data_IF_277329591388
#
_entry.id   IF_277329591388
#
_cell.length_a   1.000
_cell.length_b   1.000
_cell.length_c   1.000
_cell.angle_alpha   90.00
_cell.angle_beta   90.00
_cell.angle_gamma   90.00
#
_symmetry.space_group_name_H-M   'P 1'
#
loop_
_entity.id
_entity.type
_entity.pdbx_description
1 polymer ?
#
# COMPACT_ATOMS: atom_id res chain seq x y z
N UNK A 1 -7.61 -97.67 43.36
CA UNK A 1 -8.13 -97.06 44.99
C UNK A 1 -8.81 -96.38 45.28
N UNK A 2 -10.14 -95.94 44.83
CA UNK A 2 -10.85 -95.71 46.29
C UNK A 2 -10.83 -94.19 46.94
N UNK A 3 -11.78 -93.04 46.20
CA UNK A 3 -12.40 -92.56 47.32
C UNK A 3 -11.29 -91.21 48.18
N UNK A 4 -12.19 -89.92 48.35
CA UNK A 4 -13.18 -89.31 48.22
C UNK A 4 -13.21 -87.50 47.83
N UNK A 5 -14.05 -87.30 46.76
CA UNK A 5 -14.83 -86.16 47.27
C UNK A 5 -15.19 -85.67 48.60
N UNK A 6 -14.95 -84.25 48.75
CA UNK A 6 -15.56 -83.36 49.44
C UNK A 6 -15.92 -81.63 48.97
N UNK A 7 -16.96 -81.27 48.95
CA UNK A 7 -17.30 -79.88 48.38
C UNK A 7 -17.13 -78.87 49.37
N UNK A 8 -16.53 -78.04 48.76
CA UNK A 8 -16.58 -76.64 49.34
C UNK A 8 -16.82 -75.72 48.65
N UNK A 9 -18.06 -75.28 48.54
CA UNK A 9 -18.87 -74.12 47.93
C UNK A 9 -17.92 -72.84 48.67
N UNK A 10 -16.90 -72.25 47.75
CA UNK A 10 -16.69 -71.10 48.12
C UNK A 10 -17.10 -69.91 47.08
N UNK A 11 -18.13 -69.21 47.41
CA UNK A 11 -18.55 -67.81 46.68
C UNK A 11 -17.54 -66.93 46.83
N UNK A 12 -17.38 -66.90 45.19
CA UNK A 12 -16.64 -65.82 45.14
C UNK A 12 -17.49 -64.49 44.38
N UNK A 13 -17.62 -63.86 45.54
CA UNK A 13 -17.99 -62.33 45.53
C UNK A 13 -17.05 -61.71 44.87
N UNK A 14 -17.28 -61.92 43.09
CA UNK A 14 -16.93 -60.50 42.67
C UNK A 14 -17.71 -59.22 43.13
N UNK A 15 -16.60 -58.81 43.98
CA UNK A 15 -16.68 -57.33 44.08
C UNK A 15 -15.97 -56.57 42.34
N UNK A 16 -17.46 -56.60 41.27
CA UNK A 16 -17.09 -55.91 40.11
C UNK A 16 -16.83 -54.27 40.67
N UNK A 17 -15.59 -53.67 41.04
CA UNK A 17 -15.37 -52.44 41.06
C UNK A 17 -15.47 -52.02 39.57
N UNK A 18 -16.61 -51.53 39.74
CA UNK A 18 -17.28 -50.13 38.64
C UNK A 18 -16.14 -49.10 38.51
N UNK A 19 -14.65 -49.63 37.97
CA UNK A 19 -14.21 -48.09 37.60
C UNK A 19 -15.18 -47.55 37.02
N UNK A 20 -15.90 -46.37 37.89
CA UNK A 20 -16.30 -45.32 36.95
C UNK A 20 -15.52 -44.69 36.18
N UNK A 21 -15.55 -44.75 34.44
CA UNK A 21 -14.38 -43.85 33.97
C UNK A 21 -14.60 -42.57 34.89
N UNK A 22 -13.06 -42.35 35.53
CA UNK A 22 -12.97 -40.83 35.39
C UNK A 22 -13.00 -39.93 34.37
N UNK A 23 -14.24 -39.51 34.29
CA UNK A 23 -14.20 -38.14 33.21
C UNK A 23 -12.99 -37.41 32.99
N UNK A 24 -12.21 -37.45 32.24
CA UNK A 24 -11.05 -36.72 32.67
C UNK A 24 -11.93 -35.77 32.40
N UNK A 25 -11.76 -34.59 33.51
CA UNK A 25 -12.05 -33.58 33.84
C UNK A 25 -11.14 -32.96 32.64
N UNK A 26 -11.55 -32.74 31.50
CA UNK A 26 -11.38 -31.48 30.32
C UNK A 26 -11.60 -30.76 30.87
N UNK A 27 -10.01 -29.90 32.20
CA UNK A 27 -10.43 -28.98 32.78
C UNK A 27 -11.31 -27.40 32.15
N UNK A 28 -12.11 -27.55 32.23
CA UNK A 28 -12.83 -26.08 31.43
C UNK A 28 -11.79 -25.11 31.31
N UNK A 29 -11.71 -24.77 29.46
CA UNK A 29 -10.80 -24.00 29.61
C UNK A 29 -11.60 -23.16 28.82
N UNK A 30 -10.96 -21.98 28.80
CA UNK A 30 -11.07 -20.99 27.88
C UNK A 30 -11.25 -20.91 26.34
N UNK A 31 -12.30 -21.00 25.21
CA UNK A 31 -12.58 -21.63 24.44
C UNK A 31 -12.64 -19.98 23.68
N UNK A 32 -11.37 -19.60 22.52
CA UNK A 32 -11.74 -18.69 21.47
C UNK A 32 -11.81 -18.70 20.41
N UNK A 33 -12.46 -19.80 20.15
CA UNK A 33 -12.84 -20.23 18.98
C UNK A 33 -14.00 -19.38 18.56
N UNK A 34 -14.83 -18.79 18.89
CA UNK A 34 -15.39 -17.59 18.69
C UNK A 34 -15.04 -16.33 18.00
N UNK A 35 -14.07 -16.40 17.85
CA UNK A 35 -13.08 -15.17 17.46
C UNK A 35 -13.49 -14.38 16.65
N UNK A 36 -13.95 -13.90 15.68
CA UNK A 36 -14.19 -13.02 14.33
C UNK A 36 -13.88 -11.87 14.21
N UNK A 37 -12.47 -11.77 13.05
CA UNK A 37 -12.30 -10.25 12.34
C UNK A 37 -13.31 -10.11 11.09
N UNK A 38 -13.60 -8.76 11.03
CA UNK A 38 -14.09 -8.16 10.32
C UNK A 38 -13.47 -6.84 9.46
N UNK A 39 -13.86 -5.86 8.66
CA UNK A 39 -13.38 -4.65 8.49
C UNK A 39 -14.15 -3.88 7.63
N UNK A 40 -14.18 -2.80 7.71
CA UNK A 40 -14.97 -1.62 6.83
C UNK A 40 -13.86 -0.78 6.53
N UNK A 41 -14.09 -0.54 5.10
CA UNK A 41 -15.27 -0.48 4.33
C UNK A 41 -15.07 -1.57 3.53
N UNK A 42 -16.29 -2.36 3.35
CA UNK A 42 -16.25 -3.84 2.28
C UNK A 42 -14.88 -3.91 1.07
N UNK A 43 -15.03 -2.80 0.20
CA UNK A 43 -14.14 -2.72 -0.41
C UNK A 43 -13.43 -1.53 -0.18
N UNK A 44 -12.33 -1.51 0.30
CA UNK A 44 -10.95 -0.59 0.75
C UNK A 44 -10.46 -0.07 -0.68
N UNK A 45 -10.21 1.54 -0.24
CA UNK A 45 -9.37 1.73 -2.09
C UNK A 45 -8.36 2.22 -1.19
N UNK A 46 -7.03 2.65 -2.23
CA UNK A 46 -5.90 3.60 -2.07
C UNK A 46 -6.16 4.55 -1.32
N UNK A 47 -5.40 4.62 0.03
CA UNK A 47 -5.73 6.03 0.70
C UNK A 47 -6.85 6.22 1.93
N UNK A 48 -7.67 5.10 1.77
CA UNK A 48 -8.57 4.62 2.56
C UNK A 48 -8.04 4.19 4.36
N UNK A 49 -8.69 4.81 4.95
CA UNK A 49 -8.59 4.06 6.42
C UNK A 49 -9.38 3.00 6.74
N UNK A 50 -8.41 1.54 7.13
CA UNK A 50 -9.36 0.24 7.24
C UNK A 50 -9.16 -0.07 8.67
N UNK A 51 -10.84 -0.23 9.05
CA UNK A 51 -11.03 -0.30 10.52
C UNK A 51 -11.34 -1.80 10.62
N UNK A 52 -10.11 -2.84 10.91
CA UNK A 52 -10.45 -4.03 11.62
C UNK A 52 -11.30 -4.10 13.22
N UNK A 53 -12.54 -4.97 12.79
CA UNK A 53 -13.35 -5.20 14.14
C UNK A 53 -12.58 -6.61 14.24
N UNK A 54 -12.09 -6.77 15.05
CA UNK A 54 -11.82 -7.93 15.88
C UNK A 54 -12.70 -8.12 17.01
N UNK A 55 -13.52 -9.18 17.39
CA UNK A 55 -14.62 -9.91 18.05
C UNK A 55 -14.24 -10.82 18.85
N UNK A 56 -13.37 -10.82 19.82
CA UNK A 56 -12.69 -11.94 20.58
C UNK A 56 -14.04 -12.65 21.21
N UNK A 57 -14.29 -14.05 21.54
CA UNK A 57 -15.35 -14.35 22.43
C UNK A 57 -14.66 -15.33 23.11
N UNK A 58 -14.97 -15.79 24.60
CA UNK A 58 -14.59 -16.67 25.19
C UNK A 58 -15.81 -17.60 25.66
N UNK A 59 -15.65 -18.28 24.95
CA UNK A 59 -16.94 -19.43 25.37
C UNK A 59 -16.71 -20.79 25.62
N UNK A 60 -15.76 -20.48 26.08
CA UNK A 60 -15.49 -21.64 27.73
C UNK A 60 -15.97 -21.70 28.91
N UNK A 61 -15.84 -22.77 29.54
CA UNK A 61 -16.48 -22.32 31.08
C UNK A 61 -15.38 -21.53 31.62
N UNK A 62 -14.47 -21.36 31.64
CA UNK A 62 -13.26 -21.10 32.27
C UNK A 62 -12.93 -18.90 32.04
N UNK A 63 -12.43 -18.44 32.71
CA UNK A 63 -12.41 -17.29 32.18
C UNK A 63 -10.71 -17.08 32.14
N UNK A 64 -10.37 -16.60 31.19
CA UNK A 64 -9.11 -16.41 30.64
C UNK A 64 -8.86 -14.65 31.24
N UNK A 65 -7.84 -14.81 32.42
CA UNK A 65 -7.44 -13.36 32.91
C UNK A 65 -5.74 -13.52 33.68
N UNK A 66 -4.79 -12.69 32.53
CA UNK A 66 -6.02 -11.55 31.14
C UNK A 66 -5.90 -12.71 30.20
N UNK A 67 -6.48 -12.95 29.04
CA UNK A 67 -6.31 -13.12 27.28
C UNK A 67 -5.63 -12.38 26.91
N UNK A 68 -4.18 -12.79 26.33
CA UNK A 68 -3.69 -12.35 25.66
C UNK A 68 -3.34 -12.25 24.17
N UNK A 69 -3.56 -11.19 23.45
CA UNK A 69 -4.12 -10.69 22.21
C UNK A 69 -2.88 -10.25 21.80
N UNK A 70 -2.72 -10.42 20.18
CA UNK A 70 -1.57 -10.62 19.39
C UNK A 70 -2.15 -9.93 17.95
N UNK A 71 -1.79 -8.88 17.32
CA UNK A 71 -2.01 -8.53 16.27
C UNK A 71 -1.57 -8.60 15.19
N UNK A 72 -1.63 -9.40 14.37
CA UNK A 72 -0.21 -8.85 13.16
C UNK A 72 -1.05 -7.97 11.72
N UNK A 73 -0.88 -7.36 11.40
CA UNK A 73 -1.17 -5.78 10.69
C UNK A 73 -0.43 -6.13 9.37
N UNK A 74 -1.23 -5.79 8.42
CA UNK A 74 -0.56 -5.90 6.44
C UNK A 74 0.82 -5.76 6.09
N UNK A 75 1.92 -5.64 5.48
CA UNK A 75 2.63 -5.45 5.31
C UNK A 75 3.25 -3.85 4.66
N UNK A 76 2.36 -3.37 3.81
CA UNK A 76 1.64 -2.58 3.15
C UNK A 76 0.97 -1.34 3.87
N UNK A 77 0.38 -2.08 5.12
CA UNK A 77 -0.57 -0.69 6.12
C UNK A 77 0.41 -0.16 6.39
N UNK A 78 0.04 1.25 7.02
CA UNK A 78 0.60 1.66 8.19
C UNK A 78 -0.51 1.93 9.66
N UNK A 79 -0.20 1.21 10.70
CA UNK A 79 -0.67 1.74 11.84
C UNK A 79 -1.26 2.88 12.00
N UNK A 80 -2.54 3.23 12.30
CA UNK A 80 -2.94 4.38 12.96
C UNK A 80 -3.31 4.31 14.38
N UNK A 81 -4.07 3.18 14.85
CA UNK A 81 -4.16 3.44 16.37
C UNK A 81 -5.12 1.99 16.31
N UNK A 82 -4.56 1.83 17.49
CA UNK A 82 -5.74 0.37 18.28
C UNK A 82 -7.04 0.78 19.32
N UNK A 83 -7.85 0.82 19.42
CA UNK A 83 -8.94 0.57 20.85
C UNK A 83 -9.08 -0.51 21.05
N UNK A 84 -9.62 -0.79 22.34
CA UNK A 84 -10.34 -1.76 23.13
C UNK A 84 -9.20 -2.81 23.72
N UNK A 85 -7.86 -2.91 24.06
CA UNK A 85 -7.18 -3.38 24.14
C UNK A 85 -6.15 -2.35 25.52
N UNK A 86 -5.48 -3.03 26.52
CA UNK A 86 -5.26 -2.36 27.79
C UNK A 86 -3.40 -2.79 27.33
N UNK A 87 -3.24 -1.28 27.85
CA UNK A 87 -1.81 -1.48 27.49
C UNK A 87 -1.27 -2.04 26.21
N UNK A 88 -1.65 -1.45 25.15
CA UNK A 88 -1.01 -2.03 23.95
C UNK A 88 0.31 -1.61 23.91
N UNK A 89 1.67 -2.57 23.35
CA UNK A 89 2.50 -2.84 22.68
C UNK A 89 2.64 -2.69 21.37
N UNK A 90 3.28 -1.32 20.64
CA UNK A 90 3.31 -1.90 19.87
C UNK A 90 4.78 -1.41 18.51
N UNK A 91 4.79 -2.83 18.15
CA UNK A 91 6.19 -3.31 16.79
C UNK A 91 6.43 -2.82 16.17
N UNK A 92 6.45 -1.11 15.95
CA UNK A 92 6.56 -1.05 14.63
C UNK A 92 7.25 -1.63 13.52
N UNK A 93 8.48 -2.28 13.90
CA UNK A 93 9.62 -3.04 13.07
C UNK A 93 8.60 -4.56 12.83
N UNK A 94 8.50 -5.82 13.33
CA UNK A 94 7.87 -6.42 13.37
C UNK A 94 5.94 -6.46 12.97
N UNK A 95 5.55 -5.34 12.79
CA UNK A 95 4.25 -5.11 12.38
C UNK A 95 2.92 -5.63 13.71
N UNK A 96 3.75 -5.88 14.50
CA UNK A 96 2.25 -6.41 15.55
C UNK A 96 2.25 -5.34 16.84
N UNK A 97 0.77 -5.86 17.31
CA UNK A 97 0.48 -5.37 18.28
C UNK A 97 0.33 -6.19 19.71
N UNK A 98 0.32 -6.52 20.43
CA UNK A 98 0.15 -7.11 21.61
C UNK A 98 -0.41 -6.45 22.66
N UNK A 99 -1.23 -6.73 23.22
CA UNK A 99 -2.15 -6.72 24.84
C UNK A 99 -2.98 -7.57 25.48
N UNK A 100 -3.46 -6.93 26.39
CA UNK A 100 -4.04 -7.99 27.34
C UNK A 100 -5.68 -7.43 27.67
N UNK A 101 -6.74 -8.58 27.85
CA UNK A 101 -7.68 -8.44 27.82
C UNK A 101 -8.42 -9.03 28.92
N UNK A 102 -9.16 -8.76 30.51
CA UNK A 102 -9.60 -9.85 30.53
C UNK A 102 -11.10 -10.15 30.08
N UNK A 103 -11.20 -11.50 29.97
CA UNK A 103 -12.36 -12.28 29.63
C UNK A 103 -12.54 -13.78 30.37
N UNK A 104 -13.88 -13.18 30.70
CA UNK A 104 -14.30 -14.10 31.46
C UNK A 104 -15.38 -14.91 30.63
N UNK A 105 -15.21 -16.01 31.36
CA UNK A 105 -16.45 -17.15 30.32
C UNK A 105 -17.81 -16.68 29.97
N UNK A 106 -18.10 -16.92 28.56
CA UNK A 106 -18.73 -16.36 27.90
C UNK A 106 -18.78 -14.92 27.94
N UNK A 107 -17.78 -13.88 27.98
CA UNK A 107 -17.17 -12.44 27.36
C UNK A 107 -16.92 -12.85 26.31
N UNK A 108 -17.59 -11.52 25.23
CA UNK A 108 -16.80 -11.04 24.34
C UNK A 108 -16.41 -9.24 24.44
N UNK A 109 -15.04 -9.07 23.61
CA UNK A 109 -14.55 -8.15 23.60
C UNK A 109 -14.31 -7.66 22.54
N UNK A 110 -14.47 -6.49 21.94
CA UNK A 110 -14.19 -5.65 20.83
C UNK A 110 -12.86 -5.19 20.62
N UNK A 111 -12.30 -5.01 20.30
CA UNK A 111 -10.65 -4.88 19.79
C UNK A 111 -10.86 -4.26 18.09
N UNK A 112 -10.57 -2.78 18.15
CA UNK A 112 -10.21 -2.06 16.72
C UNK A 112 -9.20 -2.01 16.02
N UNK A 113 -8.91 -2.36 15.36
CA UNK A 113 -7.44 -1.57 14.56
C UNK A 113 -7.63 -0.77 13.38
N UNK A 114 -7.03 0.29 13.31
CA UNK A 114 -7.91 1.68 12.28
C UNK A 114 -5.53 1.14 11.60
N UNK A 115 -5.51 0.66 10.07
CA UNK A 115 -5.06 0.83 9.18
C UNK A 115 -5.13 1.81 8.24
N UNK A 116 -4.14 2.45 7.74
CA UNK A 116 -4.31 3.43 6.39
C UNK A 116 -3.85 2.71 5.51
N UNK A 117 -4.38 2.35 3.99
CA UNK A 117 -3.63 2.24 2.88
C UNK A 117 -3.24 2.77 2.43
N UNK A 118 -1.72 2.59 1.72
CA UNK A 118 -1.24 3.56 0.72
C UNK A 118 -1.50 3.93 -0.46
N UNK A 119 -1.25 4.50 -1.23
CA UNK A 119 -1.57 5.46 -2.49
C UNK A 119 -1.11 4.16 -3.49
N UNK A 120 -0.36 3.35 -3.32
CA UNK A 120 0.07 2.00 -4.33
C UNK A 120 -0.11 0.99 -3.82
N UNK A 121 -1.16 1.08 -3.35
CA UNK A 121 -1.44 -0.62 -2.76
C UNK A 121 -2.81 -1.08 -3.53
N UNK A 122 -3.38 -0.30 -4.65
CA UNK A 122 -4.19 -1.34 -5.57
C UNK A 122 -4.14 -2.48 -6.05
N UNK A 123 -5.03 -3.08 -5.96
CA UNK A 123 -4.95 -4.52 -6.86
C UNK A 123 -4.12 -5.54 -5.48
N UNK A 124 -3.67 -4.76 -3.96
CA UNK A 124 -2.72 -5.65 -2.74
C UNK A 124 -3.64 -6.57 -2.36
N UNK A 125 -3.63 -7.63 -1.40
CA UNK A 125 -3.97 -8.32 -0.65
C UNK A 125 -3.69 -7.71 0.74
N UNK A 126 -4.42 -7.36 1.58
CA UNK A 126 -3.53 -6.72 3.35
C UNK A 126 -4.45 -8.37 3.54
N UNK A 127 -3.51 -9.04 4.10
CA UNK A 127 -3.78 -9.86 6.01
C UNK A 127 -4.03 -9.27 6.90
N UNK A 128 -4.66 -9.39 7.88
CA UNK A 128 -4.50 -9.26 9.33
C UNK A 128 -4.46 -10.14 9.39
N UNK A 129 -3.96 -10.62 10.74
CA UNK A 129 -3.78 -12.09 11.61
C UNK A 129 -4.09 -11.44 13.11
N UNK A 130 -4.76 -12.55 13.99
CA UNK A 130 -5.08 -12.25 14.97
C UNK A 130 -5.14 -13.38 15.58
N UNK A 131 -4.26 -13.48 17.20
CA UNK A 131 -3.94 -14.37 17.96
C UNK A 131 -5.01 -14.28 19.23
N UNK A 132 -5.39 -14.95 19.47
CA UNK A 132 -5.93 -14.97 21.46
C UNK A 132 -5.44 -16.36 22.00
N UNK A 133 -4.99 -16.12 23.19
CA UNK A 133 -4.12 -16.76 23.93
C UNK A 133 -4.62 -17.10 25.48
N UNK A 134 -4.80 -17.79 25.96
CA UNK A 134 -4.58 -17.79 27.60
C UNK A 134 -3.45 -18.19 27.99
N UNK A 135 -2.99 -16.64 29.04
CA UNK A 135 -1.83 -16.90 29.81
C UNK A 135 -1.60 -17.75 31.13
N UNK A 136 -2.82 -17.52 31.28
CA UNK A 136 -3.73 -18.06 33.06
C UNK A 136 -3.23 -19.61 33.25
N UNK A 137 -2.82 -20.57 32.29
CA UNK A 137 -2.59 -21.65 32.68
C UNK A 137 -1.58 -21.89 32.98
N UNK A 138 -0.28 -20.90 32.74
CA UNK A 138 1.12 -21.49 33.13
C UNK A 138 1.56 -22.92 32.91
N UNK A 139 1.33 -23.24 31.30
CA UNK A 139 1.92 -23.82 30.96
C UNK A 139 2.49 -23.91 29.43
N UNK A 140 3.47 -24.73 29.24
CA UNK A 140 4.11 -24.00 27.99
C UNK A 140 2.99 -24.72 26.71
N UNK A 141 2.04 -24.45 26.77
CA UNK A 141 0.84 -25.00 25.66
C UNK A 141 -0.54 -24.27 26.15
N UNK A 142 -0.36 -22.97 25.47
CA UNK A 142 -0.67 -21.92 25.32
C UNK A 142 -2.22 -22.43 24.69
N UNK A 143 -3.40 -22.93 25.14
CA UNK A 143 -5.03 -22.69 24.26
C UNK A 143 -4.64 -21.55 23.39
N UNK A 144 -4.42 -21.32 21.97
CA UNK A 144 -4.42 -20.84 20.89
C UNK A 144 -5.52 -20.44 20.12
N UNK A 145 -6.27 -19.00 19.71
CA UNK A 145 -6.63 -19.57 18.11
C UNK A 145 -6.26 -18.23 17.92
N UNK A 146 -6.09 -18.88 15.91
CA UNK A 146 -5.64 -17.55 15.51
C UNK A 146 -6.73 -17.62 13.87
N UNK A 147 -6.98 -16.42 14.01
CA UNK A 147 -8.00 -15.66 12.74
C UNK A 147 -7.48 -15.20 11.61
N UNK A 148 -7.35 -15.34 10.54
CA UNK A 148 -6.84 -14.71 9.18
C UNK A 148 -7.66 -13.90 8.38
N UNK A 149 -7.77 -12.82 8.42
CA UNK A 149 -8.95 -11.81 7.14
C UNK A 149 -7.82 -11.25 6.12
N UNK A 150 -8.21 -11.79 4.74
CA UNK A 150 -8.01 -11.05 3.69
C UNK A 150 -8.45 -9.90 2.67
N UNK A 151 -8.24 -8.44 3.17
CA UNK A 151 -8.81 -7.91 2.13
C UNK A 151 -8.03 -7.31 1.26
N UNK A 152 -8.98 -7.40 0.07
CA UNK A 152 -8.26 -6.78 -1.15
C UNK A 152 -8.66 -5.34 -1.70
N UNK A 153 -7.66 -4.58 -1.57
CA UNK A 153 -7.45 -3.04 -2.10
C UNK A 153 -8.04 -3.06 -3.58
N UNK A 154 -9.15 -2.10 -3.78
CA UNK A 154 -9.70 -2.03 -4.90
C UNK A 154 -9.07 -1.45 -5.93
N UNK A 155 -9.47 -1.34 -6.99
CA UNK A 155 -7.93 -0.86 -8.44
C UNK A 155 -9.35 0.45 -8.22
N UNK A 156 -9.10 1.46 -8.03
CA UNK A 156 -9.50 2.73 -9.06
C UNK A 156 -8.80 3.24 -10.01
N UNK A 157 -9.29 2.61 -11.05
CA UNK A 157 -9.25 3.06 -12.34
C UNK A 157 -9.32 2.50 -13.63
N UNK A 158 -9.13 2.61 -15.00
CA UNK A 158 -9.27 2.14 -15.83
C UNK A 158 -8.48 0.68 -16.13
N UNK A 159 -8.68 -0.22 -16.00
CA UNK A 159 -7.66 -1.27 -16.23
C UNK A 159 -7.75 -1.75 -17.78
N UNK A 160 -6.69 -1.37 -18.39
CA UNK A 160 -6.42 -1.94 -20.03
C UNK A 160 -5.39 -3.00 -19.65
N UNK A 161 -5.60 -4.27 -20.28
CA UNK A 161 -4.68 -5.89 -20.26
C UNK A 161 -3.78 -5.35 -19.25
N UNK A 162 -4.25 -5.25 -17.69
CA UNK A 162 -3.07 -5.63 -16.78
C UNK A 162 -2.56 -4.07 -16.41
N UNK A 163 -2.08 -3.47 -16.87
CA UNK A 163 -1.96 -2.13 -16.69
C UNK A 163 -3.02 -0.88 -16.09
N UNK A 164 -2.58 -0.77 -14.54
CA UNK A 164 -3.67 0.64 -14.11
C UNK A 164 -3.41 1.39 -14.44
N UNK A 165 -3.74 2.31 -14.93
CA UNK A 165 -3.68 3.57 -15.25
C UNK A 165 -4.57 4.61 -14.33
N UNK A 166 -3.63 5.63 -13.93
CA UNK A 166 -4.13 6.61 -12.94
C UNK A 166 -4.68 7.68 -14.02
N UNK A 167 -5.91 8.28 -13.73
CA UNK A 167 -6.39 9.35 -14.79
C UNK A 167 -5.22 10.22 -15.66
N UNK A 168 -4.60 10.70 -14.66
CA UNK A 168 -3.33 11.63 -15.37
C UNK A 168 -2.22 10.49 -16.64
N UNK A 169 -2.33 9.23 -15.84
CA UNK A 169 -1.61 8.04 -17.04
C UNK A 169 -2.38 7.71 -18.17
N UNK A 170 -4.00 8.09 -18.28
CA UNK A 170 -4.72 8.14 -18.80
C UNK A 170 -4.50 9.16 -20.28
N UNK A 171 -4.65 10.16 -19.75
CA UNK A 171 -4.25 11.65 -20.80
C UNK A 171 -3.07 11.34 -21.07
N UNK A 172 -1.82 11.26 -20.40
CA UNK A 172 -0.55 11.01 -20.87
C UNK A 172 -0.77 10.13 -22.07
N UNK A 173 -0.94 9.07 -21.79
CA UNK A 173 -1.12 8.02 -23.54
C UNK A 173 -1.89 8.28 -24.23
N UNK A 174 -2.77 9.14 -23.90
CA UNK A 174 -3.80 9.35 -24.85
C UNK A 174 -2.80 10.60 -25.70
N UNK A 175 -2.15 11.81 -24.95
CA UNK A 175 -1.18 12.19 -25.64
C UNK A 175 -0.36 11.80 -26.33
N UNK A 176 0.53 10.86 -25.93
CA UNK A 176 1.72 9.95 -26.60
C UNK A 176 0.65 9.10 -28.12
N UNK A 177 -0.15 8.68 -28.35
CA UNK A 177 -1.32 7.72 -29.22
C UNK A 177 -1.64 9.47 -30.34
N UNK A 178 -2.07 10.64 -29.91
CA UNK A 178 -2.36 11.46 -30.80
C UNK A 178 -0.80 11.96 -31.24
N UNK A 179 0.35 12.06 -30.83
CA UNK A 179 1.54 12.23 -31.23
C UNK A 179 1.76 11.60 -32.92
N UNK A 180 1.74 10.38 -32.67
CA UNK A 180 1.47 9.71 -33.92
C UNK A 180 0.85 9.77 -34.99
N UNK A 181 -0.45 10.28 -34.47
CA UNK A 181 -1.59 10.30 -35.17
C UNK A 181 -1.70 12.06 -36.25
N UNK A 182 -1.10 13.09 -35.19
CA UNK A 182 -0.91 14.10 -35.95
C UNK A 182 0.07 13.64 -37.08
N UNK A 183 1.47 13.16 -36.82
CA UNK A 183 2.11 12.59 -37.30
C UNK A 183 2.13 11.96 -38.78
N UNK A 184 1.27 11.01 -38.28
CA UNK A 184 0.71 10.50 -39.72
C UNK A 184 -0.02 11.00 -40.98
N UNK A 185 -1.22 12.17 -40.26
CA UNK A 185 -1.47 12.75 -40.82
C UNK A 185 -1.14 14.03 -41.65
N UNK A 186 -0.13 14.54 -40.83
CA UNK A 186 1.30 15.68 -41.30
C UNK A 186 2.08 15.02 -42.97
N UNK A 187 2.22 13.49 -42.20
CA UNK A 187 3.29 12.67 -43.58
C UNK A 187 2.12 12.58 -44.55
N UNK A 188 0.76 12.24 -44.46
CA UNK A 188 -0.31 12.06 -45.54
C UNK A 188 -0.88 13.49 -46.48
N UNK A 189 -1.07 14.53 -45.72
CA UNK A 189 -0.99 15.98 -46.36
C UNK A 189 0.16 15.96 -47.57
N UNK A 190 1.44 15.90 -47.19
CA UNK A 190 2.61 16.54 -47.45
C UNK A 190 2.87 15.48 -48.63
N UNK A 191 2.43 14.29 -48.18
CA UNK A 191 2.89 13.05 -49.46
C UNK A 191 2.51 13.97 -50.83
N UNK A 192 0.79 14.16 -50.59
CA UNK A 192 0.15 14.32 -51.59
C UNK A 192 0.79 15.91 -52.22
N UNK A 193 1.46 16.66 -52.07
CA UNK A 193 1.94 17.61 -52.46
C UNK A 193 3.37 17.71 -53.06
N UNK A 194 3.92 16.42 -53.08
CA UNK A 194 5.17 15.95 -53.53
C UNK A 194 5.42 15.27 -55.05
N UNK A 195 4.37 15.67 -56.05
CA UNK A 195 5.12 14.91 -57.26
C UNK A 195 5.73 15.26 -58.37
N UNK A 196 6.92 16.50 -57.69
CA UNK A 196 7.88 17.20 -58.54
C UNK A 196 8.39 17.76 -57.76
N UNK A 197 9.92 17.03 -57.26
CA UNK A 197 11.19 17.82 -57.46
C UNK A 197 12.12 16.87 -56.69
N UNK A 198 13.45 17.00 -57.32
CA UNK A 198 14.64 16.28 -57.09
C UNK A 198 15.32 16.52 -55.90
N UNK A 199 15.68 14.93 -55.29
CA UNK A 199 16.30 14.79 -53.84
C UNK A 199 17.54 15.51 -53.67
N UNK A 200 17.47 16.30 -53.23
CA UNK A 200 18.13 17.25 -52.17
C UNK A 200 17.77 17.71 -50.67
N UNK A 201 18.82 16.61 -50.16
CA UNK A 201 18.71 16.84 -48.64
C UNK A 201 17.90 17.69 -47.87
N UNK A 202 17.14 17.44 -47.86
CA UNK A 202 15.79 18.09 -47.27
C UNK A 202 15.45 16.65 -46.03
N UNK A 203 15.42 17.41 -44.86
CA UNK A 203 14.80 16.71 -43.72
C UNK A 203 13.70 16.10 -44.43
N UNK A 204 13.00 15.11 -44.23
CA UNK A 204 11.86 14.74 -44.17
C UNK A 204 10.68 15.20 -43.57
N UNK A 205 9.70 16.08 -44.34
CA UNK A 205 8.17 16.67 -43.13
C UNK A 205 8.00 16.02 -41.72
N UNK A 206 8.24 14.50 -41.96
CA UNK A 206 7.95 13.78 -41.34
C UNK A 206 9.16 13.52 -39.79
N UNK A 207 10.67 13.81 -39.79
CA UNK A 207 11.41 13.80 -39.16
C UNK A 207 11.23 15.38 -38.73
N UNK A 208 10.85 16.56 -39.54
CA UNK A 208 10.55 17.78 -38.96
C UNK A 208 9.57 17.76 -37.85
N UNK A 209 8.26 17.43 -37.92
CA UNK A 209 7.55 17.08 -37.59
C UNK A 209 7.63 16.31 -35.85
N UNK A 210 8.26 15.24 -36.18
CA UNK A 210 9.04 14.35 -34.94
C UNK A 210 10.19 15.58 -34.13
N UNK A 211 10.83 16.05 -34.33
CA UNK A 211 11.65 16.76 -34.10
C UNK A 211 11.12 18.20 -33.48
N UNK A 212 9.81 18.50 -33.58
CA UNK A 212 9.18 19.33 -32.66
C UNK A 212 8.17 19.24 -32.05
N UNK A 213 7.33 17.69 -32.41
CA UNK A 213 6.59 17.43 -31.19
C UNK A 213 7.07 16.87 -29.65
N UNK A 214 7.78 16.41 -30.09
CA UNK A 214 8.63 15.39 -29.37
C UNK A 214 8.81 16.48 -28.20
N UNK A 215 9.92 17.34 -28.13
CA UNK A 215 9.87 18.16 -26.98
C UNK A 215 8.93 18.78 -26.63
N UNK A 216 8.10 19.27 -27.68
CA UNK A 216 6.92 20.40 -26.91
C UNK A 216 5.77 18.92 -26.20
N UNK A 217 5.78 17.90 -26.28
CA UNK A 217 4.98 16.96 -25.32
C UNK A 217 5.57 16.91 -24.03
N UNK A 218 7.24 16.64 -24.67
CA UNK A 218 8.11 16.65 -23.12
C UNK A 218 7.77 17.94 -22.17
N UNK A 219 7.96 19.29 -22.96
CA UNK A 219 7.69 20.42 -21.94
C UNK A 219 6.09 20.81 -21.49
N UNK A 220 5.23 19.84 -22.35
CA UNK A 220 3.58 19.63 -21.61
C UNK A 220 3.65 19.08 -20.29
N UNK A 221 4.38 18.04 -20.51
CA UNK A 221 4.71 17.07 -19.15
C UNK A 221 5.12 17.93 -17.85
N UNK A 222 6.53 18.51 -18.70
CA UNK A 222 7.06 19.47 -17.19
C UNK A 222 6.01 20.52 -16.77
N UNK A 223 5.13 21.04 -18.02
CA UNK A 223 4.41 22.25 -17.21
C UNK A 223 3.54 21.78 -16.55
N UNK A 224 2.69 20.43 -16.51
CA UNK A 224 1.54 20.21 -15.66
C UNK A 224 2.30 19.99 -14.31
N UNK A 225 3.52 19.90 -14.42
CA UNK A 225 4.24 19.29 -13.20
C UNK A 225 4.69 20.59 -12.76
N UNK A 226 5.43 21.33 -13.10
CA UNK A 226 5.61 22.92 -12.44
C UNK A 226 3.93 23.52 -12.10
N UNK A 227 3.26 23.26 -13.18
CA UNK A 227 2.15 24.03 -12.25
C UNK A 227 1.18 23.23 -10.88
N UNK A 228 1.81 22.05 -10.45
CA UNK A 228 1.21 21.39 -9.51
C UNK A 228 2.04 22.08 -8.43
N UNK A 229 3.84 22.12 -8.78
CA UNK A 229 4.56 22.87 -7.54
C UNK A 229 4.21 24.16 -7.48
N UNK A 230 3.79 24.83 -8.33
CA UNK A 230 3.10 26.52 -7.98
C UNK A 230 1.82 25.82 -7.00
N UNK A 231 1.40 25.50 -7.58
CA UNK A 231 0.13 25.47 -6.72
C UNK A 231 0.25 24.87 -5.55
N UNK A 232 1.30 24.12 -4.98
CA UNK A 232 1.96 23.56 -3.95
C UNK A 232 2.39 25.17 -3.09
N UNK A 233 2.93 25.89 -3.67
CA UNK A 233 3.41 27.03 -3.05
C UNK A 233 2.66 28.14 -2.87
N UNK A 234 1.46 27.98 -3.80
CA UNK A 234 0.88 29.41 -3.67
C UNK A 234 -0.58 29.46 -3.23
N UNK A 235 -1.22 28.45 -3.36
CA UNK A 235 -2.91 27.85 -2.88
C UNK A 235 -2.71 26.78 -1.39
N UNK A 236 -1.96 26.00 -1.32
CA UNK A 236 -1.97 24.94 -0.74
C UNK A 236 -1.73 25.51 0.72
N UNK A 237 -2.13 25.03 2.04
CA UNK A 237 -2.49 25.38 3.82
C UNK A 237 -1.27 24.96 3.84
N UNK A 238 -0.41 26.05 4.64
CA UNK A 238 0.30 25.04 5.74
C UNK A 238 -0.18 24.35 7.01
N UNK A 239 -0.14 23.31 7.53
CA UNK A 239 -0.64 22.31 8.73
C UNK A 239 0.35 21.80 9.66
N UNK A 240 0.21 21.69 10.78
CA UNK A 240 1.34 21.07 11.54
C UNK A 240 0.49 19.34 11.38
N UNK A 241 1.73 18.11 11.17
CA UNK A 241 1.45 16.93 10.35
C UNK A 241 2.25 16.16 11.83
N UNK A 242 1.48 15.31 12.14
CA UNK A 242 1.89 14.49 13.09
C UNK A 242 2.14 13.59 12.25
N UNK A 243 3.61 12.28 12.15
CA UNK A 243 4.08 11.41 11.37
C UNK A 243 3.26 10.07 12.03
N UNK A 244 2.54 9.24 11.70
CA UNK A 244 2.00 8.07 11.92
C UNK A 244 2.75 6.90 11.41
N UNK A 245 3.51 6.95 10.58
CA UNK A 245 4.29 6.19 9.65
C UNK A 245 5.19 6.57 8.57
N UNK A 246 6.35 5.58 8.07
CA UNK A 246 7.35 5.53 7.10
C UNK A 246 7.68 4.60 6.33
N UNK A 247 7.56 4.63 4.97
CA UNK A 247 8.18 3.53 4.62
C UNK A 247 8.66 4.29 3.46
N UNK A 248 9.67 3.05 2.23
CA UNK A 248 9.88 3.26 1.16
C UNK A 248 9.71 2.56 0.27
N UNK A 249 9.34 3.18 -0.64
CA UNK A 249 7.72 2.47 -1.68
C UNK A 249 8.88 2.06 -2.95
N UNK A 250 8.96 0.70 -3.56
CA UNK A 250 9.38 0.52 -5.10
C UNK A 250 8.70 0.60 -5.83
N UNK A 251 8.43 1.31 -6.74
CA UNK A 251 8.18 1.45 -8.32
C UNK A 251 8.71 0.57 -9.35
N UNK A 252 8.20 -0.18 -10.38
CA UNK A 252 8.86 -0.57 -11.26
C UNK A 252 8.60 0.37 -12.62
N UNK A 253 9.72 0.74 -13.04
CA UNK A 253 9.11 1.44 -14.46
C UNK A 253 10.32 0.55 -15.22
N UNK A 254 8.78 -0.82 -16.24
CA UNK A 254 9.72 -0.86 -17.28
C UNK A 254 9.89 -0.46 -18.60
N UNK A 255 11.05 -0.62 -19.14
CA UNK A 255 11.27 -0.21 -20.51
C UNK A 255 11.30 -1.18 -21.11
N UNK A 256 9.94 -1.15 -22.00
CA UNK A 256 10.05 -2.23 -23.14
C UNK A 256 10.70 -1.61 -24.60
N UNK A 257 12.39 -2.54 -24.46
CA UNK A 257 12.95 -2.24 -25.43
C UNK A 257 12.31 -2.88 -26.83
N UNK A 258 12.08 -2.58 -27.84
CA UNK A 258 11.66 -2.90 -29.40
C UNK A 258 13.00 -2.98 -30.05
N UNK A 259 13.19 -4.64 -30.06
CA UNK A 259 14.55 -5.10 -30.25
C UNK A 259 14.76 -5.94 -29.10
N UNK A 260 15.93 -6.79 -29.58
CA UNK A 260 16.67 -8.33 -28.85
C UNK A 260 17.61 -7.26 -27.81
N UNK A 261 17.10 -6.52 -27.29
CA UNK A 261 17.66 -5.53 -26.24
C UNK A 261 17.14 -6.01 -25.02
N UNK A 262 17.34 -7.10 -23.82
CA UNK A 262 16.81 -7.43 -22.86
C UNK A 262 15.61 -6.02 -22.24
N UNK A 263 14.64 -6.58 -21.82
CA UNK A 263 13.58 -5.32 -21.14
C UNK A 263 14.08 -5.09 -19.57
N UNK A 264 14.65 -4.30 -19.39
CA UNK A 264 15.65 -4.22 -17.73
C UNK A 264 13.99 -3.42 -16.90
N UNK A 265 14.07 -3.60 -16.22
CA UNK A 265 12.91 -3.25 -15.11
C UNK A 265 13.72 -2.42 -14.20
N UNK A 266 13.74 -1.21 -13.94
CA UNK A 266 14.28 -0.39 -13.21
C UNK A 266 13.39 -0.19 -11.88
N UNK A 267 13.67 -0.45 -10.49
CA UNK A 267 13.35 -0.32 -9.64
C UNK A 267 13.54 1.34 -9.30
N UNK A 268 12.20 2.09 -9.09
CA UNK A 268 13.10 3.46 -8.53
C UNK A 268 12.13 3.46 -7.14
N UNK A 269 13.17 3.79 -6.09
CA UNK A 269 12.32 4.38 -4.69
C UNK A 269 11.87 5.19 -3.94
N UNK A 270 11.32 5.55 -3.67
CA UNK A 270 10.36 7.00 -3.22
C UNK A 270 9.99 6.51 -1.75
N UNK A 271 10.18 7.90 -0.94
CA UNK A 271 9.76 8.02 0.68
C UNK A 271 8.44 7.80 0.69
N UNK A 272 7.71 7.45 1.30
CA UNK A 272 6.27 7.73 1.74
C UNK A 272 6.61 7.52 3.51
N UNK A 273 5.47 8.93 3.86
CA UNK A 273 5.10 9.45 5.05
C UNK A 273 3.70 9.14 5.49
N UNK A 274 2.79 8.61 6.28
CA UNK A 274 1.67 8.46 6.71
C UNK A 274 1.56 9.66 7.86
N UNK A 275 0.75 10.24 7.86
CA UNK A 275 0.40 11.81 8.51
C UNK A 275 -0.70 11.87 8.53
N UNK A 276 -0.78 12.78 10.13
CA UNK A 276 -2.14 12.92 10.51
C UNK A 276 -2.30 14.50 10.61
N UNK A 277 -3.51 15.07 10.33
CA UNK A 277 -3.29 16.87 10.38
C UNK A 277 -4.67 17.03 10.56
N UNK A 278 -4.67 18.56 11.20
CA UNK A 278 -6.62 19.26 11.30
C UNK A 278 -6.69 19.84 9.88
N UNK A 279 -7.49 19.25 9.22
CA UNK A 279 -8.26 20.48 7.72
C UNK A 279 -9.34 20.91 8.04
N UNK A 280 -9.28 21.78 7.99
CA UNK A 280 -10.87 22.30 7.89
C UNK A 280 -11.88 22.43 9.69
N UNK A 281 -11.16 21.99 10.32
CA UNK A 281 -11.24 21.21 11.94
C UNK A 281 -11.63 19.87 11.80
N UNK A 282 -11.45 19.12 10.69
CA UNK A 282 -11.78 17.48 10.90
C UNK A 282 -10.47 17.13 10.79
N UNK A 283 -10.19 15.81 11.66
CA UNK A 283 -8.82 15.15 11.60
C UNK A 283 -8.36 14.76 10.11
N UNK A 284 -7.77 14.90 9.37
CA UNK A 284 -7.44 14.01 8.43
C UNK A 284 -6.32 12.93 8.72
N UNK A 285 -5.91 11.89 8.21
CA UNK A 285 -5.41 10.68 7.95
C UNK A 285 -4.88 10.40 6.41
N UNK A 286 -3.36 10.53 5.83
CA UNK A 286 -3.39 10.65 4.74
C UNK A 286 -1.30 10.17 4.24
N UNK A 287 -1.25 9.83 3.48
CA UNK A 287 0.44 9.67 3.00
C UNK A 287 0.81 10.16 2.03
N UNK A 288 1.99 11.00 1.79
CA UNK A 288 2.45 11.75 0.88
C UNK A 288 4.08 11.82 1.53
N UNK A 289 4.92 13.16 0.41
CA UNK A 289 6.11 13.00 0.61
C UNK A 289 6.24 14.43 0.34
N UNK A 290 6.47 14.09 -1.08
CA UNK A 290 6.60 15.49 -2.05
C UNK A 290 5.65 15.65 -3.25
N UNK A 291 5.80 16.36 -4.29
CA UNK A 291 4.87 16.70 -5.20
C UNK A 291 4.90 16.25 -6.67
N UNK A 292 6.45 14.88 -6.26
CA UNK A 292 6.30 13.99 -7.06
C UNK A 292 7.44 14.70 -8.02
N UNK A 293 8.41 16.14 -8.03
CA UNK A 293 9.47 16.97 -8.77
C UNK A 293 10.54 16.68 -8.15
N UNK A 294 10.49 15.71 -7.02
CA UNK A 294 11.88 15.41 -6.87
C UNK A 294 12.45 14.60 -7.40
N UNK A 295 14.08 14.65 -7.90
CA UNK A 295 15.15 13.48 -8.71
C UNK A 295 14.74 12.80 -7.87
N UNK A 296 14.34 11.70 -7.72
CA UNK A 296 14.35 9.98 -7.08
C UNK A 296 16.04 8.91 -7.41
N UNK A 297 16.82 9.84 -7.34
CA UNK A 297 17.75 9.10 -8.07
C UNK A 297 18.33 8.33 -6.85
N UNK A 298 18.76 7.46 -6.53
CA UNK A 298 19.27 6.94 -5.56
C UNK A 298 18.91 5.40 -5.17
N UNK A 299 19.71 4.46 -4.53
CA UNK A 299 19.51 2.84 -3.94
C UNK A 299 18.43 3.44 -3.23
N UNK A 300 17.69 1.30 -2.57
CA UNK A 300 16.67 2.03 -1.37
C UNK A 300 17.45 2.24 -0.10
N UNK A 301 18.54 1.69 0.08
CA UNK A 301 19.61 2.25 1.31
C UNK A 301 19.36 3.84 1.46
N UNK A 302 19.66 4.61 0.59
CA UNK A 302 19.90 6.42 0.55
C UNK A 302 18.23 5.97 0.92
N UNK A 303 17.41 6.02 0.29
CA UNK A 303 15.82 6.51 0.61
C UNK A 303 15.44 5.90 1.82
N UNK A 304 15.69 4.56 2.52
CA UNK A 304 15.58 4.61 3.76
C UNK A 304 16.42 5.62 4.96
N UNK A 305 17.38 5.93 4.41
CA UNK A 305 18.45 6.78 5.14
C UNK A 305 17.37 7.83 5.61
N UNK A 306 17.00 8.23 4.46
CA UNK A 306 16.36 9.52 4.33
C UNK A 306 14.75 9.72 5.02
N UNK A 307 13.86 8.28 5.27
CA UNK A 307 12.88 8.03 5.58
C UNK A 307 12.88 7.96 7.50
N UNK A 308 14.68 7.42 7.44
CA UNK A 308 14.98 7.36 9.21
C UNK A 308 15.33 8.91 10.15
N UNK A 309 15.11 9.71 8.90
CA UNK A 309 15.42 11.29 9.62
C UNK A 309 13.69 11.86 10.04
N UNK A 310 12.73 10.59 9.91
CA UNK A 310 11.46 11.11 10.34
C UNK A 310 11.14 10.58 11.52
N UNK A 311 11.20 10.71 12.22
CA UNK A 311 10.04 9.92 14.03
C UNK A 311 8.98 10.05 13.27
N UNK A 312 8.33 8.52 14.44
CA UNK A 312 6.93 8.17 14.01
C UNK A 312 6.71 9.07 15.36
N UNK A 313 5.71 9.89 15.42
CA UNK A 313 5.01 11.01 16.65
C UNK A 313 5.47 12.03 16.60
N UNK A 314 6.25 12.76 15.95
CA UNK A 314 6.95 13.40 15.63
C UNK A 314 6.20 15.04 15.15
N UNK A 315 5.44 16.17 15.23
CA UNK A 315 5.01 16.85 14.84
C UNK A 315 6.18 17.48 13.63
N UNK A 316 5.41 17.55 12.75
CA UNK A 316 6.31 18.61 10.85
C UNK A 316 5.19 19.24 10.40
N UNK A 317 5.64 20.36 9.86
CA UNK A 317 5.35 20.88 8.84
C UNK A 317 4.98 20.64 7.98
N UNK A 318 3.73 20.84 7.15
CA UNK A 318 3.00 19.71 6.13
C UNK A 318 2.06 20.60 5.49
N UNK A 319 1.76 20.68 3.79
CA UNK A 319 0.59 21.50 3.62
C UNK A 319 -0.23 20.69 2.72
N UNK A 320 -1.43 20.75 2.60
CA UNK A 320 -2.11 20.24 1.88
C UNK A 320 -2.78 20.92 0.80
N UNK A 321 -3.84 19.89 0.21
CA UNK A 321 -4.50 20.96 -1.07
C UNK A 321 -5.80 21.11 -0.21
N UNK A 322 -6.29 22.24 -0.46
CA UNK A 322 -7.66 22.80 -0.07
C UNK A 322 -9.07 22.46 -0.71
N UNK A 323 -8.56 21.89 -1.74
CA UNK A 323 -9.62 21.13 -2.85
C UNK A 323 -9.56 19.72 -2.94
N UNK A 324 -8.89 18.98 -2.44
CA UNK A 324 -8.61 17.75 -1.97
C UNK A 324 -7.52 17.66 -0.86
N UNK A 325 -8.29 17.31 0.00
CA UNK A 325 -7.58 17.59 1.80
C UNK A 325 -7.01 16.23 2.25
N UNK A 326 -6.74 15.05 1.04
CA UNK A 326 -6.35 13.56 1.31
C UNK A 326 -4.56 14.01 0.56
N UNK A 327 -4.66 15.37 -0.20
CA UNK A 327 -3.51 15.75 -1.06
C UNK A 327 -2.22 16.69 0.23
N UNK A 328 -1.50 15.77 0.35
CA UNK A 328 -0.86 15.96 1.59
C UNK A 328 0.90 16.20 0.94
N UNK A 329 1.74 16.97 1.26
CA UNK A 329 3.62 16.89 1.48
C UNK A 329 3.83 17.41 2.52
N UNK A 330 5.14 16.87 2.58
CA UNK A 330 5.88 17.63 3.66
C UNK A 330 7.08 18.49 2.69
N UNK A 331 7.40 18.00 1.77
CA UNK A 331 8.43 18.77 0.71
C UNK A 331 7.36 19.41 -0.13
N UNK A 332 7.24 20.60 -0.27
CA UNK A 332 6.57 22.01 -0.93
C UNK A 332 7.65 22.42 -2.09
N UNK A 333 7.60 22.82 -3.23
CA UNK A 333 8.01 23.53 -4.51
C UNK A 333 8.80 22.37 -5.52
N UNK A 334 9.85 23.24 -6.03
CA UNK A 334 10.33 22.85 -7.49
C UNK A 334 11.43 21.97 -7.18
N UNK A 335 11.07 20.93 -7.88
CA UNK A 335 12.52 19.79 -7.53
C UNK A 335 13.50 19.74 -8.74
N UNK A 336 14.58 19.18 -8.56
CA UNK A 336 16.04 18.41 -9.29
C UNK A 336 15.45 17.82 -10.47
N UNK A 337 13.78 17.11 -10.83
CA UNK A 337 13.44 16.59 -11.75
C UNK A 337 13.05 17.62 -13.33
N UNK A 338 12.77 18.73 -13.30
CA UNK A 338 13.33 20.23 -14.19
C UNK A 338 14.35 20.52 -15.24
N UNK A 339 15.38 19.79 -14.91
CA UNK A 339 16.32 19.85 -15.45
C UNK A 339 16.74 19.01 -16.49
N UNK A 340 15.51 17.81 -15.99
CA UNK A 340 15.33 17.18 -17.85
C UNK A 340 14.74 17.82 -18.58
N UNK A 341 13.88 19.14 -18.59
CA UNK A 341 13.50 19.47 -19.55
C UNK A 341 14.31 20.58 -20.19
N UNK A 342 15.64 20.27 -20.01
CA UNK A 342 16.72 21.07 -21.12
C UNK A 342 17.20 20.12 -22.16
N UNK A 343 16.81 18.82 -21.53
CA UNK A 343 17.36 17.39 -22.54
C UNK A 343 16.26 17.78 -24.01
N UNK A 344 15.34 18.01 -24.32
CA UNK A 344 15.07 17.91 -25.75
C UNK A 344 15.31 19.37 -26.85
N UNK A 345 16.10 20.52 -25.90
CA UNK A 345 16.34 21.78 -26.18
C UNK A 345 16.80 21.68 -27.76
N UNK A 346 18.12 20.28 -27.38
CA UNK A 346 18.91 20.50 -29.04
C UNK A 346 18.00 19.83 -29.96
N UNK A 347 17.03 19.00 -29.73
CA UNK A 347 16.52 18.63 -30.85
C UNK A 347 15.54 19.39 -31.65
N UNK A 348 15.07 20.49 -30.74
CA UNK A 348 13.89 21.65 -30.99
C UNK A 348 14.91 22.65 -31.98
N UNK A 349 16.02 22.41 -31.42
CA UNK A 349 16.60 23.56 -32.11
C UNK A 349 17.46 22.95 -33.37
N UNK A 350 17.74 22.10 -33.79
CA UNK A 350 17.42 21.46 -35.14
C UNK A 350 16.42 21.47 -35.80
N UNK A 351 15.34 21.07 -35.25
CA UNK A 351 13.41 21.14 -35.71
C UNK A 351 13.89 22.85 -36.29
N UNK A 352 14.03 23.56 -35.49
CA UNK A 352 13.77 24.77 -36.00
C UNK A 352 14.81 25.62 -37.06
N UNK A 353 15.97 25.28 -36.90
CA UNK A 353 17.56 25.68 -37.59
C UNK A 353 16.63 24.99 -39.16
N UNK A 354 16.37 23.70 -38.86
CA UNK A 354 15.94 22.86 -40.57
C UNK A 354 15.07 23.53 -41.33
N UNK A 355 13.83 24.33 -40.27
CA UNK A 355 12.75 25.16 -40.97
C UNK A 355 13.27 26.58 -41.88
N UNK A 356 13.91 27.31 -40.58
CA UNK A 356 14.60 28.39 -41.33
C UNK A 356 15.19 28.01 -42.70
N UNK A 357 15.88 26.91 -42.52
CA UNK A 357 16.88 26.74 -44.23
C UNK A 357 15.99 26.72 -45.06
N UNK A 358 14.86 25.72 -45.24
CA UNK A 358 13.90 25.51 -46.05
C UNK A 358 12.72 26.67 -46.40
N UNK A 359 12.86 27.94 -45.69
CA UNK A 359 12.40 28.95 -46.43
C UNK A 359 13.20 29.64 -47.28
N UNK A 360 15.05 30.10 -46.98
CA UNK A 360 16.13 30.52 -48.14
C UNK A 360 15.54 30.32 -49.37
N UNK A 361 15.55 29.22 -49.78
CA UNK A 361 15.21 28.48 -50.84
C UNK A 361 13.84 28.58 -51.91
#
# INVERSE_FOLDING_TARGET
MRRCLRRAFGVCVLLALTAAPAASSDAAKPDFSSTLVSHAPETPREGDLITYTVTAGNTGADAADPAWIVLDWPEAGYFVGVRGLDRPEVDHEGRRIEGYVPMPAGAERRIELDILTPRDSAGLTFSMRVRVSDLSSGTDHYDSHSVALDSRIATGGASFGGLHLTPAGVAVLAWFAAVPLVWLLVSLLTSRARTNRSVRWRTSPAALTFMLMLPLAFWAFFAVMAWRDYQSLTSWQQAECTVMGRRVVAGSVSSTGTGRTRSSNTTVYSPELALRYSAEGDTVISTGYDTGSSLRIGGRARREQETLAWTVGTAIPCWYDPADVRDVVVHNGFGGAYLFALFPLPLFWFGCASLARGHRE
#
